data_IF_505863682575
#
_entry.id   IF_505863682575
#
_cell.length_a   1.000
_cell.length_b   1.000
_cell.length_c   1.000
_cell.angle_alpha   90.00
_cell.angle_beta   90.00
_cell.angle_gamma   90.00
#
_symmetry.space_group_name_H-M   'P 1'
#
loop_
_entity.id
_entity.type
_entity.pdbx_description
1 polymer ?
#
# COMPACT_ATOMS: atom_id res chain seq x y z
N UNK A 1 -28.59 -4.47 -3.03
CA UNK A 1 -27.65 -4.20 -4.37
C UNK A 1 -26.65 -4.62 -3.83
N UNK A 2 -25.74 -5.72 -4.91
CA UNK A 2 -24.46 -6.38 -4.36
C UNK A 2 -23.58 -5.10 -3.86
N UNK A 3 -22.82 -5.50 -3.25
CA UNK A 3 -21.33 -4.66 -3.00
C UNK A 3 -20.07 -4.66 -4.06
N UNK A 4 -20.01 -3.59 -4.20
CA UNK A 4 -19.11 -3.25 -5.63
C UNK A 4 -17.63 -3.50 -5.10
N UNK A 5 -17.11 -4.55 -6.17
CA UNK A 5 -15.66 -5.15 -5.93
C UNK A 5 -14.46 -4.05 -5.81
N UNK A 6 -13.58 -4.37 -5.01
CA UNK A 6 -12.46 -3.31 -4.75
C UNK A 6 -11.31 -4.00 -4.79
N UNK A 7 -10.65 -3.76 -5.59
CA UNK A 7 -9.13 -4.64 -5.44
C UNK A 7 -7.75 -3.77 -5.28
N UNK A 8 -6.89 -4.22 -4.41
CA UNK A 8 -5.65 -3.48 -4.15
C UNK A 8 -4.36 -4.53 -3.75
N UNK A 9 -3.11 -4.44 -4.42
CA UNK A 9 -2.42 -4.96 -3.89
C UNK A 9 -1.09 -4.44 -3.30
N UNK A 10 -0.29 -5.46 -2.11
CA UNK A 10 0.45 -5.19 -1.72
C UNK A 10 1.64 -5.66 -1.73
N UNK A 11 3.01 -5.18 -2.11
CA UNK A 11 4.34 -5.86 -2.23
C UNK A 11 4.62 -6.40 -1.60
N UNK A 12 4.88 -7.98 -1.06
CA UNK A 12 5.61 -8.15 0.06
C UNK A 12 7.53 -7.57 0.32
N UNK A 13 7.64 -6.20 0.03
CA UNK A 13 9.12 -5.73 -0.08
C UNK A 13 9.02 -5.08 1.54
N UNK A 14 10.03 -5.26 2.39
CA UNK A 14 9.94 -4.71 3.45
C UNK A 14 9.07 -4.71 4.72
N UNK A 15 9.11 -3.82 5.44
CA UNK A 15 8.32 -3.80 6.40
C UNK A 15 7.50 -2.78 6.30
N UNK A 16 6.62 -2.22 6.81
CA UNK A 16 5.35 -1.56 6.63
C UNK A 16 5.44 0.21 7.66
N UNK A 17 5.90 1.00 6.91
CA UNK A 17 5.64 2.17 7.66
C UNK A 17 4.34 3.15 7.91
N UNK A 18 4.81 3.91 8.79
CA UNK A 18 3.54 5.27 8.43
C UNK A 18 2.81 5.94 7.51
N UNK A 19 3.50 5.62 6.25
CA UNK A 19 3.28 6.72 5.25
C UNK A 19 2.43 5.08 4.54
N UNK A 20 2.70 3.79 4.61
CA UNK A 20 1.60 2.74 4.05
C UNK A 20 0.51 2.67 5.07
N UNK A 21 0.20 2.74 6.14
CA UNK A 21 -0.54 3.11 6.93
C UNK A 21 -1.40 4.44 6.75
N UNK A 22 -0.80 5.59 7.08
CA UNK A 22 -2.29 6.47 6.43
C UNK A 22 -2.14 6.58 5.20
N UNK A 23 -1.47 6.03 3.97
CA UNK A 23 -1.44 6.51 2.74
C UNK A 23 -2.49 5.54 1.96
N UNK A 24 -2.79 4.25 2.75
CA UNK A 24 -3.20 3.33 2.25
C UNK A 24 -4.06 2.22 3.15
N UNK A 25 -3.42 1.70 3.97
CA UNK A 25 -3.86 0.47 5.12
C UNK A 25 -5.28 0.94 6.03
N UNK A 26 -5.13 2.31 6.73
CA UNK A 26 -6.60 2.96 7.34
C UNK A 26 -8.04 3.30 6.13
N UNK A 27 -7.57 2.88 5.13
CA UNK A 27 -8.67 3.23 3.87
C UNK A 27 -9.06 2.23 3.59
N UNK A 28 -8.06 0.78 3.47
CA UNK A 28 -8.33 -0.71 3.04
C UNK A 28 -9.22 -1.11 4.41
N UNK A 29 -9.20 -0.77 5.82
CA UNK A 29 -9.44 -0.95 6.73
C UNK A 29 -11.13 -0.24 6.75
N UNK A 30 -11.09 0.70 6.29
CA UNK A 30 -12.63 1.89 6.37
C UNK A 30 -13.42 0.97 5.67
N UNK A 31 -13.05 0.82 4.17
CA UNK A 31 -13.65 0.16 3.14
C UNK A 31 -14.34 -1.15 3.10
N UNK A 32 -13.79 -2.07 3.95
CA UNK A 32 -13.94 -3.50 4.06
C UNK A 32 -15.36 -3.74 4.84
N UNK A 33 -16.06 -2.41 5.45
CA UNK A 33 -17.70 -2.80 5.73
C UNK A 33 -18.45 -2.22 4.53
N UNK A 34 -17.88 -1.55 3.35
CA UNK A 34 -18.68 -0.98 2.53
C UNK A 34 -18.88 -1.58 1.31
N UNK A 35 -17.35 -1.98 1.07
CA UNK A 35 -17.05 -3.20 -0.39
C UNK A 35 -16.88 -4.25 -0.21
N UNK A 36 -17.10 -4.80 -1.21
CA UNK A 36 -16.40 -6.57 -1.36
C UNK A 36 -15.40 -6.42 -1.90
N UNK A 37 -14.19 -6.72 -1.14
CA UNK A 37 -12.86 -6.41 -0.82
C UNK A 37 -11.82 -7.29 -1.04
N UNK A 38 -11.35 -7.37 -2.15
CA UNK A 38 -10.10 -8.34 -2.71
C UNK A 38 -8.94 -7.89 -2.43
N UNK A 39 -7.69 -7.93 -1.28
CA UNK A 39 -6.59 -7.92 -0.80
C UNK A 39 -5.71 -8.52 -0.51
N UNK A 40 -4.72 -8.66 -1.74
CA UNK A 40 -3.91 -9.59 -2.17
C UNK A 40 -2.36 -9.51 -1.57
N UNK A 41 -1.25 -10.07 -1.74
CA UNK A 41 -0.04 -9.99 -1.41
C UNK A 41 0.73 -10.15 -2.77
N UNK A 42 1.23 -9.33 -3.60
CA UNK A 42 1.76 -9.34 -5.06
C UNK A 42 2.89 -10.30 -4.87
N UNK A 43 3.02 -11.73 -4.82
CA UNK A 43 4.01 -11.89 -4.75
C UNK A 43 4.97 -12.40 -6.00
N UNK A 44 4.36 -12.65 -6.85
CA UNK A 44 4.34 -12.85 -8.26
C UNK A 44 4.74 -11.73 -8.87
N UNK A 45 4.46 -10.64 -9.06
CA UNK A 45 5.08 -9.41 -8.98
C UNK A 45 6.71 -8.75 -8.23
N UNK A 46 6.55 -9.37 -7.31
CA UNK A 46 7.94 -9.85 -6.79
C UNK A 46 9.09 -10.35 -7.38
N UNK A 47 8.73 -11.05 -8.69
CA UNK A 47 9.77 -12.00 -8.87
C UNK A 47 10.16 -11.65 -9.93
N UNK A 48 9.67 -10.48 -10.54
CA UNK A 48 10.96 -9.44 -11.49
C UNK A 48 11.86 -9.28 -11.05
N UNK A 49 12.28 -9.53 -9.52
CA UNK A 49 13.66 -8.40 -9.03
C UNK A 49 14.06 -9.88 -8.57
N UNK A 50 13.94 -11.08 -8.92
CA UNK A 50 14.17 -12.47 -8.39
C UNK A 50 14.33 -12.48 -7.32
N UNK A 51 14.02 -12.24 -6.04
CA UNK A 51 14.48 -12.29 -4.80
C UNK A 51 14.68 -13.52 -4.27
N UNK A 52 15.13 -13.40 -2.88
CA UNK A 52 15.56 -14.73 -2.44
C UNK A 52 14.70 -15.64 -2.04
N UNK A 53 14.23 -16.50 -1.97
CA UNK A 53 13.17 -17.72 -1.92
C UNK A 53 12.82 -17.64 0.04
N UNK A 54 13.70 -17.63 0.44
CA UNK A 54 13.09 -17.70 2.12
C UNK A 54 13.21 -16.21 2.14
N UNK A 55 13.62 -15.16 2.11
CA UNK A 55 13.11 -13.48 2.46
C UNK A 55 11.91 -13.30 1.94
N UNK A 56 11.62 -13.82 0.62
CA UNK A 56 10.47 -13.82 -0.25
C UNK A 56 9.21 -14.43 0.66
N UNK A 57 9.36 -15.16 0.91
CA UNK A 57 8.17 -16.36 1.84
C UNK A 57 8.51 -15.79 3.43
N UNK A 58 9.20 -15.27 4.55
CA UNK A 58 9.04 -14.48 5.16
C UNK A 58 8.38 -13.09 5.39
N UNK A 59 8.81 -12.63 4.17
CA UNK A 59 7.84 -10.89 4.03
C UNK A 59 6.74 -11.60 3.42
N UNK A 60 5.99 -11.93 2.40
CA UNK A 60 5.01 -12.77 2.54
C UNK A 60 3.96 -13.09 3.92
N UNK A 61 4.47 -13.63 4.53
CA UNK A 61 3.78 -13.59 6.16
C UNK A 61 4.14 -12.23 6.59
N UNK A 62 4.97 -11.87 7.25
CA UNK A 62 5.14 -10.73 7.80
C UNK A 62 3.69 -9.60 6.94
N UNK A 63 3.93 -9.64 5.72
CA UNK A 63 2.79 -8.67 5.39
C UNK A 63 1.60 -8.92 5.21
N UNK A 64 1.06 -10.02 5.50
CA UNK A 64 -0.21 -10.55 5.73
C UNK A 64 -0.20 -10.41 7.45
N UNK A 65 0.70 -11.16 8.20
CA UNK A 65 0.18 -10.44 9.67
C UNK A 65 0.31 -8.94 10.01
N UNK A 66 0.70 -7.81 9.14
CA UNK A 66 0.78 -6.48 9.28
C UNK A 66 -0.50 -5.97 9.20
N UNK A 67 -1.32 -6.45 7.92
CA UNK A 67 -1.80 -5.65 7.58
C UNK A 67 -3.56 -6.50 8.45
N UNK A 68 -3.60 -7.68 8.74
CA UNK A 68 -4.40 -8.16 9.98
C UNK A 68 -4.20 -7.22 11.20
N UNK A 69 -2.85 -7.29 11.42
CA UNK A 69 -2.76 -6.33 12.80
C UNK A 69 -3.04 -4.57 12.31
N UNK A 70 -3.03 -4.19 11.68
CA UNK A 70 -3.43 -2.93 10.89
C UNK A 70 -5.21 -2.97 11.27
N UNK A 71 -5.79 -3.61 11.14
CA UNK A 71 -7.57 -3.60 11.14
C UNK A 71 -8.24 -4.29 9.75
N UNK A 72 -7.48 -4.90 8.89
CA UNK A 72 -8.20 -5.84 8.00
C UNK A 72 -8.85 -7.03 9.07
N UNK A 73 -9.88 -7.36 8.64
CA UNK A 73 -10.88 -8.47 9.06
C UNK A 73 -10.85 -9.35 8.08
N UNK A 74 -9.92 -10.73 7.96
CA UNK A 74 -10.05 -11.43 7.22
C UNK A 74 -11.62 -12.34 7.27
N UNK A 75 -12.84 -12.62 7.82
CA UNK A 75 -13.57 -12.50 7.69
C UNK A 75 -14.69 -11.59 6.77
N UNK A 76 -14.06 -10.35 6.70
CA UNK A 76 -15.05 -9.33 6.22
C UNK A 76 -14.38 -8.98 4.12
N UNK A 77 -13.40 -10.03 4.00
CA UNK A 77 -12.59 -9.25 3.49
C UNK A 77 -11.80 -10.80 2.78
N UNK A 78 -11.24 -10.74 1.20
CA UNK A 78 -10.87 -11.82 0.99
C UNK A 78 -8.66 -11.51 0.93
N UNK A 79 -8.39 -11.57 1.41
CA UNK A 79 -6.85 -11.41 2.30
C UNK A 79 -6.25 -12.45 1.99
N UNK A 80 -5.73 -12.74 0.81
CA UNK A 80 -4.53 -13.41 0.15
C UNK A 80 -3.24 -13.49 -0.48
N UNK A 81 -2.31 -14.49 -1.22
CA UNK A 81 -1.51 -14.47 -1.59
C UNK A 81 -1.44 -14.55 -3.40
N UNK A 82 -1.21 -13.71 -3.96
CA UNK A 82 -1.23 -13.83 -5.33
C UNK A 82 -1.29 -15.55 -6.23
N UNK A 83 -0.61 -15.99 -5.52
CA UNK A 83 0.22 -17.41 -5.96
C UNK A 83 -0.54 -18.69 -5.99
N UNK A 84 -1.46 -18.36 -4.49
CA UNK A 84 -2.58 -19.00 -4.00
C UNK A 84 -3.63 -19.68 -5.00
N UNK A 85 -3.94 -17.96 -6.14
CA UNK A 85 -5.45 -17.88 -6.90
C UNK A 85 -4.14 -18.08 -8.12
N UNK A 86 -4.32 -18.88 -8.94
CA UNK A 86 -3.83 -20.09 -9.92
C UNK A 86 -4.82 -19.24 -11.16
N UNK A 87 -5.88 -19.13 -11.28
CA UNK A 87 -6.84 -18.17 -12.05
C UNK A 87 -5.90 -17.59 -12.60
N UNK A 88 -5.59 -16.61 -12.35
CA UNK A 88 -4.78 -15.22 -12.25
C UNK A 88 -3.87 -15.54 -13.35
N UNK A 89 -3.40 -16.81 -13.34
CA UNK A 89 -1.92 -16.76 -14.21
C UNK A 89 -2.81 -17.58 -15.95
N UNK A 90 -4.50 -18.26 -15.72
CA UNK A 90 -4.57 -18.43 -16.70
C UNK A 90 -5.12 -16.97 -17.54
N UNK A 91 -5.78 -15.93 -16.63
CA UNK A 91 -6.41 -15.28 -17.30
C UNK A 91 -5.22 -14.31 -17.65
N UNK A 92 -3.65 -14.14 -17.19
CA UNK A 92 -2.77 -12.94 -17.72
C UNK A 92 -2.55 -13.73 -18.88
N UNK A 93 -2.27 -15.20 -19.32
CA UNK A 93 -2.08 -15.66 -20.33
C UNK A 93 -3.30 -15.54 -21.56
N UNK A 94 -4.13 -15.42 -21.34
CA UNK A 94 -5.07 -14.61 -22.39
C UNK A 94 -4.93 -13.18 -22.46
N UNK A 95 -5.02 -12.26 -21.74
CA UNK A 95 -4.64 -11.20 -21.74
C UNK A 95 -3.33 -10.42 -22.35
N UNK A 96 -1.89 -11.57 -22.78
CA UNK A 96 -0.57 -11.74 -23.20
C UNK A 96 -1.19 -11.41 -24.83
N UNK A 97 -1.98 -12.43 -24.81
CA UNK A 97 -2.23 -12.24 -26.31
C UNK A 97 -3.00 -11.27 -27.06
N UNK A 98 -3.89 -10.08 -26.39
CA UNK A 98 -4.35 -9.20 -26.85
C UNK A 98 -3.34 -8.24 -26.45
N UNK A 99 -1.85 -7.73 -25.55
CA UNK A 99 -1.13 -7.12 -25.06
C UNK A 99 0.05 -6.75 -26.53
N UNK A 100 -0.34 -5.61 -27.33
CA UNK A 100 0.62 -5.81 -27.93
C UNK A 100 2.21 -4.67 -27.49
N UNK A 101 3.39 -5.39 -27.93
CA UNK A 101 4.89 -5.07 -27.35
C UNK A 101 5.36 -3.55 -27.36
N UNK A 102 5.00 -2.91 -28.62
CA UNK A 102 5.02 -1.78 -28.45
C UNK A 102 4.70 -1.01 -27.29
N UNK A 103 3.29 -1.21 -27.15
CA UNK A 103 2.60 -0.46 -25.94
C UNK A 103 3.55 -0.45 -24.46
N UNK A 104 3.50 -1.81 -23.81
CA UNK A 104 4.05 -2.55 -23.19
C UNK A 104 5.88 -1.54 -22.87
N UNK A 105 6.18 -1.67 -23.96
CA UNK A 105 8.17 -1.10 -23.97
C UNK A 105 7.56 0.68 -23.48
N UNK A 106 6.15 1.51 -23.59
CA UNK A 106 6.16 2.29 -23.96
C UNK A 106 5.98 3.22 -22.49
N UNK A 107 5.40 2.27 -21.43
CA UNK A 107 5.23 2.14 -20.38
C UNK A 107 6.22 2.98 -19.60
N UNK A 108 5.99 3.36 -18.59
CA UNK A 108 6.74 4.51 -17.98
C UNK A 108 7.02 3.80 -16.41
N UNK A 109 6.49 3.00 -16.29
CA UNK A 109 7.26 1.96 -15.03
C UNK A 109 7.98 1.11 -15.86
N UNK A 110 7.68 0.43 -17.06
CA UNK A 110 8.92 -0.82 -17.85
C UNK A 110 10.35 0.15 -17.89
N UNK A 111 10.65 1.37 -18.67
CA UNK A 111 11.16 2.30 -18.80
C UNK A 111 12.53 2.57 -16.93
N UNK A 112 11.15 3.04 -16.36
CA UNK A 112 12.05 3.52 -14.88
C UNK A 112 12.70 1.41 -14.48
N UNK A 113 11.85 0.37 -14.40
CA UNK A 113 12.55 -0.56 -13.94
C UNK A 113 13.67 -1.19 -14.81
N UNK A 114 14.06 -1.06 -16.12
CA UNK A 114 14.45 -1.12 -16.75
C UNK A 114 16.31 -0.47 -16.69
N UNK A 115 15.94 0.67 -16.14
CA UNK A 115 17.00 1.92 -15.60
C UNK A 115 17.64 1.38 -14.42
N UNK A 116 16.39 0.93 -13.44
CA UNK A 116 17.09 0.57 -12.29
C UNK A 116 18.15 -1.09 -12.49
N UNK A 117 17.50 -1.93 -13.00
CA UNK A 117 18.21 -2.69 -13.36
C UNK A 117 18.30 -3.81 -14.68
N UNK A 118 19.57 -2.91 -15.53
CA UNK A 118 19.55 -3.26 -16.53
C UNK A 118 20.41 -4.89 -17.24
N UNK A 119 20.35 -5.13 -15.98
CA UNK A 119 21.35 -6.23 -16.13
C UNK A 119 20.39 -7.54 -16.04
N UNK A 120 19.06 -7.26 -16.07
CA UNK A 120 18.02 -8.20 -15.54
C UNK A 120 16.52 -8.15 -16.24
N UNK A 121 17.26 -7.78 -17.77
CA UNK A 121 15.33 -6.87 -18.32
C UNK A 121 14.84 -8.67 -18.49
N UNK A 122 14.49 -9.01 -18.23
CA UNK A 122 13.43 -9.64 -18.57
C UNK A 122 11.98 -10.17 -19.15
N UNK A 123 11.05 -11.09 -19.44
CA UNK A 123 9.91 -10.63 -20.24
C UNK A 123 8.45 -10.86 -19.07
N UNK A 124 8.86 -11.17 -17.52
CA UNK A 124 7.70 -10.60 -16.04
C UNK A 124 7.86 -9.17 -16.33
N UNK A 125 9.18 -8.20 -16.76
CA UNK A 125 9.54 -7.65 -16.37
C UNK A 125 8.87 -6.30 -17.04
N UNK A 126 8.67 -6.75 -18.59
CA UNK A 126 7.84 -6.50 -19.72
C UNK A 126 6.07 -6.62 -19.79
N UNK A 127 6.03 -7.38 -19.36
CA UNK A 127 4.14 -8.02 -19.37
C UNK A 127 4.03 -7.99 -17.58
N UNK A 128 4.74 -6.83 -16.91
CA UNK A 128 3.91 -6.63 -15.65
C UNK A 128 2.89 -5.85 -15.68
N UNK A 129 2.18 -4.95 -16.49
CA UNK A 129 0.90 -4.22 -16.41
C UNK A 129 0.24 -5.77 -17.01
N UNK A 130 -0.13 -6.93 -18.19
CA UNK A 130 -0.68 -7.49 -17.69
C UNK A 130 -1.19 -8.27 -16.51
N UNK A 131 -0.42 -9.06 -15.95
CA UNK A 131 -0.64 -9.25 -15.11
C UNK A 131 -0.95 -8.52 -13.88
N UNK A 132 -0.66 -7.31 -13.84
CA UNK A 132 -1.70 -6.34 -12.99
C UNK A 132 -3.18 -6.20 -13.73
N UNK A 133 -3.22 -5.98 -14.89
CA UNK A 133 -4.55 -6.37 -15.34
C UNK A 133 -5.08 -7.89 -15.10
N UNK A 134 -4.51 -8.90 -14.96
CA UNK A 134 -5.08 -10.14 -15.11
C UNK A 134 -5.47 -10.09 -13.44
N UNK A 135 -4.65 -9.30 -12.42
CA UNK A 135 -5.33 -9.11 -10.93
C UNK A 135 -6.42 -8.39 -10.58
N UNK A 136 -6.72 -7.49 -11.29
CA UNK A 136 -8.09 -6.53 -11.38
C UNK A 136 -9.33 -7.23 -12.17
N UNK A 137 -8.99 -8.14 -13.53
CA UNK A 137 -9.88 -8.19 -14.25
C UNK A 137 -10.98 -9.62 -13.45
N UNK A 138 -9.93 -10.50 -13.24
CA UNK A 138 -10.05 -12.00 -12.47
C UNK A 138 -11.77 -11.34 -11.78
N UNK A 139 -11.51 -10.67 -10.47
CA UNK A 139 -12.30 -10.37 -9.65
C UNK A 139 -13.50 -9.50 -10.51
N UNK A 140 -13.15 -9.04 -11.50
CA UNK A 140 -14.53 -7.80 -12.14
C UNK A 140 -14.58 -6.51 -11.59
N UNK A 141 -13.14 -6.07 -10.45
CA UNK A 141 -13.19 -5.08 -9.96
C UNK A 141 -13.43 -4.19 -10.67
N UNK A 142 -14.07 -3.01 -9.98
CA UNK A 142 -14.58 -1.53 -10.56
C UNK A 142 -14.21 -0.58 -9.92
N UNK A 143 -13.53 -0.52 -8.38
CA UNK A 143 -12.73 0.41 -7.80
C UNK A 143 -11.38 -0.27 -7.43
N UNK A 144 -10.10 0.54 -8.11
CA UNK A 144 -9.25 0.03 -7.70
C UNK A 144 -8.51 1.57 -7.20
N UNK A 145 -8.00 1.27 -5.55
CA UNK A 145 -7.46 2.36 -4.60
C UNK A 145 -5.95 2.29 -5.15
N UNK A 146 -5.54 3.35 -6.27
CA UNK A 146 -4.07 3.61 -6.74
C UNK A 146 -3.77 4.77 -6.57
N UNK A 147 -2.16 4.66 -6.17
CA UNK A 147 -1.33 6.11 -6.01
C UNK A 147 -1.68 6.40 -7.79
N UNK A 148 -1.26 7.81 -7.94
CA UNK A 148 -0.78 8.41 -9.35
C UNK A 148 0.27 7.95 -9.96
N UNK A 149 1.16 7.17 -9.70
CA UNK A 149 2.17 6.82 -9.87
C UNK A 149 1.66 5.07 -10.38
N UNK A 150 0.29 4.65 -10.20
CA UNK A 150 0.02 3.36 -10.72
C UNK A 150 -0.81 3.59 -12.10
N UNK A 151 -1.55 5.36 -12.25
CA UNK A 151 -2.65 5.25 -13.39
C UNK A 151 -2.53 5.30 -14.69
N UNK A 152 -0.95 5.04 -14.80
CA UNK A 152 -1.11 4.25 -16.40
C UNK A 152 -1.18 2.74 -16.01
N UNK A 153 -0.97 2.06 -15.35
CA UNK A 153 -0.84 0.56 -15.31
C UNK A 153 -2.41 0.50 -15.66
N UNK A 154 -3.52 1.21 -14.56
CA UNK A 154 -4.90 0.97 -14.43
C UNK A 154 -5.24 1.56 -15.59
N UNK A 155 -5.03 2.56 -16.35
CA UNK A 155 -5.33 2.83 -17.84
C UNK A 155 -5.35 1.41 -19.06
N UNK A 156 -3.80 0.64 -18.99
CA UNK A 156 -3.94 -0.11 -19.42
C UNK A 156 -4.52 -1.54 -19.13
N UNK A 157 -5.08 -1.76 -17.69
CA UNK A 157 -5.81 -2.57 -17.45
C UNK A 157 -7.24 -2.37 -17.87
N UNK A 158 -8.06 -0.87 -18.48
CA UNK A 158 -8.86 -0.92 -18.83
C UNK A 158 -8.95 -1.12 -20.16
N UNK A 159 -7.76 -0.50 -21.10
CA UNK A 159 -7.80 -1.09 -22.46
C UNK A 159 -7.89 -2.69 -22.68
N UNK A 160 -7.29 -3.16 -21.48
CA UNK A 160 -7.31 -4.92 -21.94
C UNK A 160 -9.02 -5.45 -21.22
N UNK A 161 -9.59 -4.30 -20.61
CA UNK A 161 -11.02 -5.04 -20.89
C UNK A 161 -11.83 -4.46 -21.99
N UNK A 162 -11.31 -3.08 -22.07
CA UNK A 162 -12.22 -3.25 -23.74
C UNK A 162 -11.70 -3.57 -25.11
N UNK A 163 -10.77 -4.26 -25.33
CA UNK A 163 -9.96 -4.96 -26.08
C UNK A 163 -10.54 -6.34 -26.46
N UNK A 164 -10.90 -6.96 -24.87
CA UNK A 164 -11.53 -8.29 -24.72
C UNK A 164 -12.93 -8.08 -25.00
N UNK A 165 -13.78 -7.23 -24.32
CA UNK A 165 -15.06 -7.31 -24.14
C UNK A 165 -14.90 -7.01 -25.95
N UNK A 166 -14.42 -5.83 -26.79
CA UNK A 166 -15.12 -5.28 -28.36
C UNK A 166 -14.49 -6.91 -28.63
N UNK A 167 -13.79 -7.56 -28.61
CA UNK A 167 -13.32 -9.06 -29.49
C UNK A 167 -14.07 -10.33 -29.30
N UNK A 168 -14.63 -10.44 -27.89
CA UNK A 168 -15.17 -11.95 -27.43
C UNK A 168 -16.64 -11.39 -26.68
N UNK A 169 -17.17 -10.45 -26.48
CA UNK A 169 -18.08 -10.04 -25.73
C UNK A 169 -17.89 -9.51 -24.38
N UNK A 170 -19.08 -8.93 -23.41
CA UNK A 170 -19.27 -8.01 -22.77
C UNK A 170 -18.63 -9.26 -21.49
N UNK A 171 -17.61 -8.90 -21.03
CA UNK A 171 -17.41 -10.00 -19.94
C UNK A 171 -16.84 -8.93 -19.24
N UNK A 172 -15.89 -8.38 -19.29
CA UNK A 172 -15.54 -6.85 -17.79
C UNK A 172 -15.64 -5.62 -17.75
N UNK A 173 -16.38 -5.31 -16.14
CA UNK A 173 -16.26 -4.27 -15.86
C UNK A 173 -15.41 -3.41 -16.31
N UNK A 174 -15.31 -2.12 -16.69
CA UNK A 174 -14.14 -1.25 -16.76
C UNK A 174 -13.58 -0.83 -15.41
N UNK A 175 -12.54 -1.15 -14.88
CA UNK A 175 -11.97 -0.65 -13.48
C UNK A 175 -11.66 0.87 -13.98
N UNK A 176 -11.68 1.99 -12.69
CA UNK A 176 -11.30 3.16 -12.56
C UNK A 176 -10.28 3.01 -11.00
N UNK A 177 -9.65 4.13 -10.72
CA UNK A 177 -8.68 4.76 -9.85
C UNK A 177 -10.14 5.22 -8.88
N UNK A 178 -9.83 4.87 -7.61
CA UNK A 178 -10.64 4.99 -6.54
C UNK A 178 -9.98 5.78 -5.30
N UNK A 179 -10.40 6.78 -4.84
CA UNK A 179 -9.59 8.00 -3.95
C UNK A 179 -10.78 7.36 -2.85
N UNK A 180 -10.75 6.57 -1.80
CA UNK A 180 -11.63 7.00 -0.58
C UNK A 180 -11.20 7.75 0.26
N UNK A 181 -12.63 8.19 0.71
CA UNK A 181 -12.08 9.30 2.24
C UNK A 181 -11.47 10.67 2.08
N UNK A 182 -11.19 11.21 1.10
CA UNK A 182 -10.31 12.29 0.54
C UNK A 182 -8.61 12.13 -0.03
N UNK A 183 -8.64 13.34 0.45
CA UNK A 183 -6.86 13.41 -0.13
C UNK A 183 -6.09 11.86 0.74
N UNK A 184 -5.51 11.70 0.17
CA UNK A 184 -4.01 10.82 1.14
C UNK A 184 -3.20 11.56 1.86
N UNK A 185 -3.27 11.23 3.07
CA UNK A 185 -1.66 12.18 3.64
C UNK A 185 -0.67 11.75 3.37
N UNK A 186 -0.18 12.45 2.69
CA UNK A 186 1.22 12.70 2.51
C UNK A 186 2.22 12.69 3.88
N UNK A 187 2.98 11.56 3.96
CA UNK A 187 4.03 11.71 5.45
C UNK A 187 5.57 11.92 4.50
N UNK A 188 6.20 12.92 5.00
CA UNK A 188 7.59 12.96 4.68
C UNK A 188 8.04 12.27 5.35
N UNK A 189 9.75 12.15 5.47
CA UNK A 189 10.84 11.57 6.07
C UNK A 189 10.60 12.34 7.19
N UNK A 190 11.21 11.99 8.28
CA UNK A 190 11.38 12.63 9.80
C UNK A 190 12.33 13.80 9.11
N UNK A 191 13.62 13.94 8.58
CA UNK A 191 14.34 14.48 7.83
C UNK A 191 13.80 15.82 6.61
N UNK A 192 12.08 15.64 6.82
CA UNK A 192 11.61 16.50 6.01
C UNK A 192 11.63 16.64 4.60
N UNK A 193 12.43 15.69 3.99
CA UNK A 193 13.00 15.84 2.69
C UNK A 193 12.20 14.38 2.31
N UNK A 194 11.47 14.50 0.61
CA UNK A 194 10.60 13.41 0.31
C UNK A 194 9.56 12.75 0.84
N UNK A 195 8.67 12.02 0.03
CA UNK A 195 7.89 11.46 1.13
C UNK A 195 8.47 9.95 1.55
N UNK A 196 8.13 9.62 3.00
CA UNK A 196 8.34 8.68 3.93
C UNK A 196 8.51 7.36 2.86
N UNK A 197 9.86 7.09 2.83
CA UNK A 197 9.80 5.28 1.92
C UNK A 197 10.99 4.41 2.66
N UNK A 198 10.93 3.43 2.12
CA UNK A 198 11.69 1.89 2.59
C UNK A 198 13.10 2.07 1.84
N UNK A 199 13.59 2.92 0.79
CA UNK A 199 14.64 2.89 0.10
C UNK A 199 15.40 4.07 0.29
N UNK A 200 15.56 4.92 1.30
CA UNK A 200 15.97 6.47 0.95
C UNK A 200 16.78 5.77 2.77
N UNK A 201 15.78 6.80 3.79
CA UNK A 201 16.74 7.31 4.76
C UNK A 201 16.32 5.79 6.13
N UNK A 202 16.63 4.84 6.33
CA UNK A 202 16.00 4.07 7.53
C UNK A 202 16.20 4.88 8.77
N UNK A 203 17.00 5.70 8.84
CA UNK A 203 16.81 6.65 9.79
C UNK A 203 15.80 7.83 10.15
N UNK A 204 15.43 8.55 8.73
CA UNK A 204 13.73 8.96 9.14
C UNK A 204 12.72 8.21 8.30
N UNK A 205 12.58 7.14 8.55
CA UNK A 205 11.10 6.16 8.28
C UNK A 205 11.41 5.56 9.60
N UNK A 206 9.75 5.82 9.87
CA UNK A 206 9.09 4.95 10.99
C UNK A 206 8.08 3.95 10.48
N UNK A 207 9.00 2.51 10.60
CA UNK A 207 8.54 1.21 10.33
C UNK A 207 7.19 0.62 11.83
N UNK A 208 6.27 -0.17 11.24
CA UNK A 208 5.39 -0.65 12.24
C UNK A 208 6.05 -0.99 13.52
N UNK A 209 7.07 -1.83 12.40
CA UNK A 209 7.88 -3.05 13.46
C UNK A 209 8.85 -2.08 14.73
N UNK A 210 9.33 -0.64 14.23
CA UNK A 210 9.92 0.13 15.29
C UNK A 210 10.12 -0.45 16.78
N UNK A 211 10.79 -0.92 17.77
CA UNK A 211 10.26 -0.64 19.09
C UNK A 211 10.36 0.88 19.84
N UNK A 212 9.74 0.88 20.82
CA UNK A 212 9.91 1.73 21.73
C UNK A 212 10.79 2.76 21.18
N UNK A 213 12.50 2.56 21.86
CA UNK A 213 13.58 2.96 21.84
C UNK A 213 13.98 3.43 20.77
N UNK A 214 13.78 2.67 19.46
CA UNK A 214 13.75 2.88 18.24
C UNK A 214 12.83 3.99 17.92
N UNK A 215 11.82 4.29 17.80
CA UNK A 215 10.96 4.83 18.00
C UNK A 215 11.28 6.92 18.51
N UNK A 216 12.01 6.52 20.00
CA UNK A 216 12.37 7.83 20.50
C UNK A 216 13.45 8.39 19.37
N UNK A 217 14.35 6.98 19.55
CA UNK A 217 15.55 7.64 18.78
C UNK A 217 15.44 8.43 17.39
N UNK A 218 14.35 7.73 16.79
CA UNK A 218 14.33 8.23 15.32
C UNK A 218 13.38 9.79 15.47
N UNK A 219 13.05 10.01 16.43
CA UNK A 219 11.66 11.11 16.34
C UNK A 219 12.44 12.62 17.09
N UNK A 220 13.63 12.07 17.77
CA UNK A 220 14.53 12.83 18.66
C UNK A 220 15.09 13.72 17.67
N UNK A 221 15.81 12.88 16.64
CA UNK A 221 16.57 13.00 15.30
C UNK A 221 16.30 13.51 14.18
N UNK A 222 14.76 13.83 14.29
CA UNK A 222 13.88 14.54 13.24
C UNK A 222 14.37 15.95 13.13
N UNK A 223 14.65 16.33 12.15
CA UNK A 223 14.45 17.71 11.66
C UNK A 223 13.73 18.99 12.21
N UNK A 224 14.75 19.79 12.79
CA UNK A 224 13.95 21.18 13.45
C UNK A 224 14.90 22.33 13.10
N UNK A 225 14.49 23.48 13.39
CA UNK A 225 15.19 24.49 13.24
C UNK A 225 15.59 25.87 14.80
N UNK A 226 15.43 26.83 14.86
CA UNK A 226 15.64 27.26 16.22
C UNK A 226 14.51 28.16 16.54
N UNK A 227 13.25 27.64 16.01
CA UNK A 227 12.08 28.32 16.43
C UNK A 227 11.56 29.70 15.28
N UNK A 228 10.28 29.95 15.46
CA UNK A 228 10.07 30.99 14.46
C UNK A 228 10.78 32.21 14.93
N UNK A 229 10.74 33.27 13.65
CA UNK A 229 11.21 34.78 13.76
C UNK A 229 10.37 35.53 14.33
N UNK A 230 9.07 35.66 14.28
CA UNK A 230 7.89 35.98 14.12
C UNK A 230 7.16 35.46 14.68
N UNK A 231 5.74 36.19 15.40
CA UNK A 231 4.80 35.26 15.81
C UNK A 231 3.91 34.93 14.06
N UNK A 232 3.14 33.61 14.47
CA UNK A 232 2.29 33.25 12.91
C UNK A 232 2.95 32.97 12.26
N UNK A 233 4.50 32.46 12.16
CA UNK A 233 5.03 32.67 11.20
C UNK A 233 5.14 31.14 9.93
N UNK A 234 4.70 31.22 9.26
CA UNK A 234 4.78 29.66 8.10
C UNK A 234 5.95 28.74 8.41
N UNK A 235 4.94 27.65 8.86
CA UNK A 235 6.13 26.03 9.39
C UNK A 235 7.17 25.99 8.06
N UNK A 236 8.09 25.98 8.24
CA UNK A 236 8.89 24.95 7.20
C UNK A 236 8.00 23.55 6.57
N UNK A 237 8.63 22.80 6.03
CA UNK A 237 7.92 21.98 5.74
C UNK A 237 8.40 20.52 6.30
N UNK A 238 9.47 20.90 6.94
CA UNK A 238 10.22 19.26 8.11
C UNK A 238 9.29 20.07 9.33
N UNK A 239 9.28 20.75 10.01
CA UNK A 239 8.20 21.67 11.09
C UNK A 239 6.94 21.11 10.52
N UNK A 240 6.30 21.63 9.51
CA UNK A 240 4.75 20.90 9.54
C UNK A 240 4.89 19.61 9.42
N UNK A 241 5.34 18.57 9.26
CA UNK A 241 5.56 17.26 8.85
C UNK A 241 5.19 16.98 10.53
N UNK A 242 5.96 17.26 11.32
CA UNK A 242 6.19 17.17 12.58
C UNK A 242 4.76 17.42 13.47
N UNK A 243 3.95 18.26 13.02
CA UNK A 243 2.43 19.05 13.40
C UNK A 243 1.67 18.23 12.43
N UNK A 244 1.98 17.38 11.48
CA UNK A 244 0.94 16.27 10.53
C UNK A 244 1.22 15.09 11.57
N UNK A 245 2.19 14.66 11.87
CA UNK A 245 2.34 13.09 12.40
C UNK A 245 1.40 13.23 13.77
N UNK A 246 1.89 14.69 14.75
CA UNK A 246 0.86 14.55 15.57
C UNK A 246 -0.44 15.18 15.64
N UNK A 247 -0.86 15.12 14.44
CA UNK A 247 -2.65 15.69 14.18
C UNK A 247 -3.20 14.00 13.70
N UNK A 248 -2.29 13.19 13.96
CA UNK A 248 -2.53 11.36 13.00
C UNK A 248 -2.36 10.89 15.06
N UNK A 249 -1.54 10.96 15.54
CA UNK A 249 -1.59 10.29 16.76
C UNK A 249 -1.58 10.94 18.22
N UNK A 250 -1.98 12.17 18.19
CA UNK A 250 -2.31 12.91 19.58
C UNK A 250 -3.41 13.51 19.97
N UNK A 251 -3.41 13.66 21.17
CA UNK A 251 -4.72 14.02 21.46
C UNK A 251 -4.88 15.53 21.11
N UNK A 252 -6.49 16.14 20.86
CA UNK A 252 -6.26 17.77 20.33
C UNK A 252 -6.13 18.71 21.13
N UNK A 253 -6.02 18.66 22.23
CA UNK A 253 -5.56 19.23 23.28
C UNK A 253 -3.68 19.82 23.33
N UNK A 254 -3.11 18.36 23.00
CA UNK A 254 -1.82 18.57 22.89
C UNK A 254 -1.34 19.08 21.84
N UNK A 255 -1.79 18.90 20.44
CA UNK A 255 -1.93 19.63 19.23
C UNK A 255 -2.40 21.03 19.39
N UNK A 256 -3.47 21.37 19.93
CA UNK A 256 -3.47 23.00 20.52
C UNK A 256 -2.37 23.53 21.18
N UNK A 257 -1.76 23.01 21.92
CA UNK A 257 -0.79 23.47 23.00
C UNK A 257 0.62 23.50 21.99
N UNK A 258 0.93 22.55 21.30
CA UNK A 258 2.19 23.05 20.74
C UNK A 258 2.13 23.91 19.27
N UNK A 259 0.51 23.88 18.77
CA UNK A 259 0.09 24.94 17.97
C UNK A 259 0.22 27.28 18.21
N UNK A 260 -0.33 26.30 19.78
CA UNK A 260 -0.06 28.38 20.26
C UNK A 260 1.14 28.26 20.63
N UNK A 261 2.06 27.38 21.14
CA UNK A 261 3.51 27.41 21.50
C UNK A 261 3.97 27.92 20.14
N UNK A 262 4.56 27.26 19.31
CA UNK A 262 4.56 27.87 18.01
C UNK A 262 4.28 29.32 17.30
N UNK A 263 2.66 29.25 17.49
CA UNK A 263 2.50 30.54 16.76
C UNK A 263 2.52 31.81 17.22
N UNK A 264 2.85 31.83 19.16
CA UNK A 264 3.17 32.75 19.79
C UNK A 264 4.79 33.01 19.79
N UNK A 265 5.72 32.46 19.13
CA UNK A 265 7.41 32.42 19.40
C UNK A 265 7.60 33.02 18.59
N UNK A 266 8.70 33.91 18.46
CA UNK A 266 9.32 35.08 18.02
C UNK A 266 10.86 34.55 18.34
N UNK A 267 11.96 35.65 17.52
CA UNK A 267 13.23 35.67 17.99
C UNK A 267 13.24 36.61 19.09
N UNK A 268 14.25 35.56 20.21
CA UNK A 268 14.31 36.02 21.05
C UNK A 268 13.34 36.03 22.80
N UNK A 269 11.81 35.52 22.27
CA UNK A 269 11.01 34.86 23.18
C UNK A 269 10.41 33.53 22.37
N UNK A 270 11.58 32.46 22.26
CA UNK A 270 10.78 31.20 21.53
C UNK A 270 9.98 29.99 22.60
N UNK A 271 8.95 30.51 22.18
CA UNK A 271 7.69 29.24 23.67
C UNK A 271 7.72 28.13 23.28
N UNK A 272 7.46 27.56 21.63
CA UNK A 272 8.20 26.52 21.30
C UNK A 272 9.45 25.47 21.72
N UNK A 273 8.85 24.45 22.33
CA UNK A 273 10.43 23.72 22.56
C UNK A 273 10.28 22.39 22.24
N UNK A 274 10.48 22.55 21.01
CA UNK A 274 10.80 21.21 19.91
C UNK A 274 10.95 19.96 20.49
N UNK A 275 12.68 19.42 21.65
CA UNK A 275 12.63 18.77 22.41
C UNK A 275 11.31 18.04 23.30
N UNK A 276 10.56 18.67 23.71
CA UNK A 276 9.43 18.95 24.36
C UNK A 276 8.19 18.14 23.57
N UNK A 277 8.20 18.48 22.59
CA UNK A 277 7.53 18.54 20.99
C UNK A 277 7.75 17.03 20.75
N UNK A 278 8.81 16.83 20.37
CA UNK A 278 9.58 15.18 19.95
C UNK A 278 9.21 13.92 21.01
N UNK A 279 9.41 14.60 22.86
CA UNK A 279 9.30 13.59 23.69
C UNK A 279 7.55 13.13 23.44
N UNK A 280 7.06 14.07 23.21
CA UNK A 280 5.40 13.76 23.31
C UNK A 280 5.00 13.60 22.11
N UNK A 281 5.45 13.35 21.07
CA UNK A 281 4.98 12.76 19.50
C UNK A 281 5.73 11.20 19.82
N UNK A 282 6.80 11.19 20.10
CA UNK A 282 7.18 9.89 20.49
C UNK A 282 6.85 8.91 21.34
N UNK A 283 5.77 9.31 22.26
CA UNK A 283 4.90 8.53 23.52
C UNK A 283 4.27 8.27 22.87
N UNK A 284 3.08 9.55 22.20
CA UNK A 284 1.70 9.16 21.25
C UNK A 284 1.94 8.11 20.17
N UNK A 285 3.02 8.42 19.36
CA UNK A 285 3.40 7.47 17.91
C UNK A 285 3.76 5.82 18.87
N UNK A 286 4.44 6.21 20.23
CA UNK A 286 4.65 4.13 20.60
C UNK A 286 3.08 4.15 21.06
N UNK A 287 2.20 4.98 21.55
CA UNK A 287 1.18 4.37 21.89
C UNK A 287 0.14 4.01 20.94
N UNK A 288 0.22 4.17 19.78
CA UNK A 288 -0.33 3.92 18.51
C UNK A 288 0.59 2.51 17.80
N UNK A 289 1.60 2.59 17.80
CA UNK A 289 2.63 1.52 17.13
C UNK A 289 2.33 0.41 17.47
N UNK A 290 2.38 0.62 19.28
CA UNK A 290 2.77 -0.87 20.25
C UNK A 290 1.93 -2.05 19.90
N UNK A 291 0.15 -1.51 19.96
CA UNK A 291 -0.95 -2.58 19.82
C UNK A 291 -0.43 -3.25 18.49
N UNK A 292 -0.54 -2.59 17.46
CA UNK A 292 -0.19 -2.82 15.90
C UNK A 292 1.37 -3.95 15.93
N UNK A 293 2.11 -3.82 16.65
CA UNK A 293 3.19 -4.70 16.68
C UNK A 293 3.25 -5.50 17.37
N UNK A 294 2.70 -5.53 17.89
CA UNK A 294 2.29 -6.82 19.06
C UNK A 294 1.31 -7.57 18.36
N UNK A 295 0.15 -7.58 18.03
CA UNK A 295 -0.46 -7.98 17.53
C UNK A 295 0.36 -8.53 16.02
N UNK A 296 0.56 -7.89 15.42
CA UNK A 296 1.50 -8.62 14.58
C UNK A 296 2.50 -9.52 14.42
N UNK A 297 3.30 -9.40 15.32
CA UNK A 297 4.27 -10.35 15.92
C UNK A 297 3.46 -11.53 16.50
N UNK A 298 2.37 -11.32 17.63
CA UNK A 298 1.86 -12.36 18.39
C UNK A 298 1.03 -13.34 17.03
N UNK A 299 0.61 -12.66 15.56
CA UNK A 299 0.22 -13.39 14.49
C UNK A 299 1.72 -14.41 13.59
N UNK A 300 2.40 -13.77 13.45
CA UNK A 300 3.98 -14.50 13.05
C UNK A 300 4.17 -15.39 14.19
N UNK A 301 4.09 -15.28 15.65
CA UNK A 301 4.65 -16.49 16.04
C UNK A 301 3.82 -17.70 15.95
N UNK A 302 2.30 -17.60 15.67
CA UNK A 302 1.12 -18.53 14.89
C UNK A 302 1.30 -18.99 13.85
N UNK A 303 2.19 -19.22 13.37
CA UNK A 303 2.08 -19.86 11.89
C UNK A 303 0.68 -20.69 10.85
N UNK A 304 0.72 -21.49 12.04
CA UNK A 304 -0.95 -22.28 11.96
C UNK A 304 -1.97 -21.51 11.29
N UNK A 305 -2.58 -20.35 12.51
CA UNK A 305 -3.50 -19.55 12.39
C UNK A 305 -2.81 -18.70 10.99
N UNK A 306 -2.10 -18.30 10.87
CA UNK A 306 -1.96 -17.25 10.18
C UNK A 306 -1.85 -18.23 7.87
N UNK A 307 -1.45 -19.27 8.40
CA UNK A 307 -1.75 -19.75 7.31
C UNK A 307 -3.01 -20.34 6.75
N UNK A 308 -4.06 -20.69 8.13
CA UNK A 308 -5.52 -20.50 8.09
C UNK A 308 -6.15 -19.32 7.38
N UNK A 309 -5.51 -18.36 7.68
CA UNK A 309 -6.18 -17.07 7.46
C UNK A 309 -6.19 -16.92 5.94
N UNK A 310 -4.77 -17.38 5.37
CA UNK A 310 -4.40 -16.86 3.78
C UNK A 310 -4.92 -18.28 3.17
N UNK A 311 -5.35 -19.18 3.11
CA UNK A 311 -5.97 -20.18 2.82
C UNK A 311 -7.46 -20.08 2.67
N UNK A 312 -8.38 -19.44 3.66
CA UNK A 312 -9.69 -18.87 3.58
C UNK A 312 -9.86 -17.81 2.93
N UNK A 313 -8.56 -16.96 2.74
CA UNK A 313 -8.95 -15.91 1.87
C UNK A 313 -8.59 -16.11 0.27
N UNK A 314 -7.52 -16.89 0.25
CA UNK A 314 -7.61 -17.53 -1.04
C UNK A 314 -8.58 -18.34 -1.70
N UNK A 315 -9.38 -19.20 -0.87
CA UNK A 315 -10.20 -19.67 -1.28
C UNK A 315 -12.13 -19.05 -1.38
N UNK A 316 -12.16 -18.01 -0.59
CA UNK A 316 -13.12 -16.83 -1.53
C UNK A 316 -12.03 -16.17 -2.77
N UNK A 317 -11.06 -15.64 -2.80
CA UNK A 317 -10.59 -15.49 -4.00
C UNK A 317 -10.95 -16.25 -5.07
N UNK A 318 -10.68 -17.58 -4.98
CA UNK A 318 -10.92 -18.51 -6.57
C UNK A 318 -12.14 -18.96 -6.52
N UNK A 319 -13.28 -18.66 -5.43
CA UNK A 319 -14.36 -18.74 -6.02
C UNK A 319 -14.85 -17.72 -6.75
N UNK A 320 -14.48 -16.43 -6.46
CA UNK A 320 -14.57 -15.17 -7.65
C UNK A 320 -13.95 -16.04 -8.78
N UNK A 321 -12.75 -15.83 -8.48
CA UNK A 321 -11.68 -15.95 -9.89
C UNK A 321 -12.74 -17.13 -11.28
N UNK A 322 -13.08 -18.06 -10.76
CA UNK A 322 -13.09 -19.32 -11.15
C UNK A 322 -14.67 -18.84 -12.07
N UNK A 323 -15.69 -18.13 -11.09
CA UNK A 323 -16.54 -17.56 -12.03
C UNK A 323 -16.55 -16.69 -13.10
N UNK A 324 -15.26 -15.77 -13.26
CA UNK A 324 -14.84 -14.64 -14.13
C UNK A 324 -14.28 -16.16 -15.52
N UNK A 325 -13.38 -16.70 -14.69
CA UNK A 325 -12.57 -17.45 -15.92
C UNK A 325 -13.65 -18.70 -16.62
N UNK A 326 -15.19 -18.88 -16.12
CA UNK A 326 -16.09 -19.43 -16.61
C UNK A 326 -16.63 -18.67 -17.71
N UNK A 327 -16.68 -17.45 -17.17
CA UNK A 327 -17.37 -16.66 -18.67
C UNK A 327 -15.92 -16.21 -19.41
N UNK A 328 -14.52 -16.26 -19.03
CA UNK A 328 -13.77 -15.75 -20.05
C UNK A 328 -13.82 -17.31 -21.48
N UNK A 329 -13.37 -18.17 -20.71
CA UNK A 329 -13.44 -19.26 -21.49
C UNK A 329 -14.47 -19.50 -22.43
N UNK A 330 -15.82 -19.37 -21.70
CA UNK A 330 -16.87 -19.42 -22.71
C UNK A 330 -16.85 -18.22 -23.86
N UNK A 331 -16.11 -17.08 -23.87
CA UNK A 331 -15.89 -15.90 -24.90
C UNK A 331 -15.44 -16.31 -25.44
N UNK A 332 -14.08 -16.95 -25.22
CA UNK A 332 -12.72 -17.03 -26.21
C UNK A 332 -12.95 -18.32 -26.80
N UNK A 333 -14.20 -19.66 -26.48
CA UNK A 333 -14.48 -20.46 -27.05
C UNK A 333 -13.31 -21.57 -26.72
N UNK A 334 -12.91 -21.81 -25.25
CA UNK A 334 -11.58 -23.09 -24.92
C UNK A 334 -12.74 -23.62 -23.84
N UNK A 335 -13.84 -22.78 -23.35
CA UNK A 335 -14.63 -24.20 -22.14
C UNK A 335 -15.40 -24.52 -22.81
N UNK A 336 -16.00 -25.57 -22.16
CA UNK A 336 -17.01 -26.83 -22.77
C UNK A 336 -18.30 -25.88 -22.02
#
# INVERSE_FOLDING_TARGET
>A
MSKEVVLSGIRPTGFLHLGNYFGAMRNFVRMQSEFNCYFFVANWHSLTTHPDTQTLRQSVNRVVAENIACGLDPEQVALYVQSDVPEIAELYLYLNMLAYKGELEKTVTFKEKVRLQPDNVNAGLLTYPVLQAADILIHRAVKVPVGKDQEQNLEMARNFAERFNHRYGDVFPLPYGFNYGGELVKILGLDGEGKMSKSENQLSTLYLADDDETIRKKIARAKTDQGPAEENAVKPPYIENLFTLMKLVSSTDTIAKFESDYNNSKQGDCRIRYGDMKKQLAEDMIRFISPIREKAADLQAHPELLNKIIRQGAEKARASAAQTLTLVRKAIGTGN
#
